data_IF_251212400932
#
_entry.id   IF_251212400932
#
_cell.length_a   1.000
_cell.length_b   1.000
_cell.length_c   1.000
_cell.angle_alpha   90.00
_cell.angle_beta   90.00
_cell.angle_gamma   90.00
#
_symmetry.space_group_name_H-M   'P 1'
#
loop_
_entity.id
_entity.type
_entity.pdbx_description
1 polymer ?
#
# COMPACT_ATOMS: atom_id res chain seq x y z
N UNK A 1 1.75 -8.26 13.00
CA UNK A 1 2.17 -7.51 12.02
C UNK A 1 2.80 -9.01 10.20
N UNK A 2 1.98 -8.38 9.26
CA UNK A 2 2.22 -9.28 8.17
C UNK A 2 3.24 -8.04 6.91
N UNK A 3 4.08 -8.85 6.91
CA UNK A 3 5.40 -8.61 5.66
C UNK A 3 4.71 -8.83 4.41
N UNK A 4 4.36 -7.41 3.37
CA UNK A 4 4.49 -8.02 1.79
C UNK A 4 5.73 -7.33 1.21
N UNK A 5 6.69 -8.42 0.50
CA UNK A 5 8.01 -8.61 -0.26
C UNK A 5 7.39 -7.36 -1.79
N UNK A 6 7.97 -6.49 -1.93
CA UNK A 6 7.62 -5.84 -3.45
C UNK A 6 8.81 -5.73 -3.93
N UNK A 7 9.06 -6.26 -5.35
CA UNK A 7 10.08 -6.11 -5.59
C UNK A 7 9.99 -5.21 -7.28
N UNK A 8 11.15 -4.60 -7.69
CA UNK A 8 11.38 -4.06 -8.76
C UNK A 8 10.37 -3.55 -9.69
N UNK A 9 9.92 -4.75 -10.31
CA UNK A 9 8.58 -4.46 -11.27
C UNK A 9 7.41 -4.07 -10.47
N UNK A 10 7.04 -5.05 -9.40
CA UNK A 10 5.96 -4.32 -8.78
C UNK A 10 5.99 -3.25 -8.07
N UNK A 11 6.84 -2.89 -7.69
CA UNK A 11 7.26 -1.13 -7.40
C UNK A 11 6.82 -0.21 -8.53
N UNK A 12 6.64 -0.40 -9.62
CA UNK A 12 5.59 0.35 -10.42
C UNK A 12 4.20 0.45 -10.52
N UNK A 13 3.07 -0.49 -9.38
CA UNK A 13 2.65 -0.23 -9.37
C UNK A 13 2.09 -0.07 -7.43
N UNK A 14 2.59 0.75 -7.18
CA UNK A 14 2.21 0.65 -5.52
C UNK A 14 1.15 1.91 -5.51
N UNK A 15 0.58 2.34 -6.23
CA UNK A 15 -1.27 2.74 -6.18
C UNK A 15 -2.01 1.47 -6.46
N UNK A 16 -1.30 0.34 -7.42
CA UNK A 16 -2.69 -0.72 -6.75
C UNK A 16 -2.57 -1.77 -5.36
N UNK A 17 -1.13 -1.35 -5.02
CA UNK A 17 -0.89 -2.06 -3.20
C UNK A 17 -1.83 -1.17 -2.38
N UNK A 18 -1.57 0.09 -2.72
CA UNK A 18 -2.40 1.32 -1.76
C UNK A 18 -4.21 1.37 -1.72
N UNK A 19 -4.27 1.07 -3.09
CA UNK A 19 -5.87 0.69 -3.15
C UNK A 19 -6.08 -0.76 -2.49
N UNK A 20 -5.74 -1.99 -2.81
CA UNK A 20 -5.47 -2.82 -2.24
C UNK A 20 -5.81 -2.92 -0.61
N UNK A 21 -5.29 -1.86 0.07
CA UNK A 21 -4.97 -1.66 1.10
C UNK A 21 -6.73 -1.28 1.73
N UNK A 22 -7.47 -0.86 1.07
CA UNK A 22 -8.54 -0.07 1.19
C UNK A 22 -9.51 -1.17 1.52
N UNK A 23 -9.27 -2.15 1.12
CA UNK A 23 -10.31 -3.46 1.91
C UNK A 23 -10.64 -3.56 3.11
N UNK A 24 -12.24 -3.43 3.63
CA UNK A 24 -12.44 -3.92 5.01
C UNK A 24 -12.01 -3.97 5.86
N UNK A 25 -11.48 -5.21 5.92
CA UNK A 25 -10.67 -5.73 7.46
C UNK A 25 -9.29 -6.50 6.75
N UNK A 26 -8.58 -7.01 7.56
CA UNK A 26 -6.77 -7.17 7.88
C UNK A 26 -6.72 -8.48 6.99
N UNK A 27 -7.58 -9.56 7.00
CA UNK A 27 -7.60 -11.04 6.23
C UNK A 27 -8.00 -10.08 4.55
N UNK A 28 -9.30 -9.47 4.58
CA UNK A 28 -9.46 -9.17 3.46
C UNK A 28 -8.42 -7.96 2.50
N UNK A 29 -7.71 -7.76 3.21
CA UNK A 29 -6.92 -6.71 3.12
C UNK A 29 -5.43 -7.20 2.42
N UNK A 30 -5.04 -8.53 3.32
CA UNK A 30 -3.84 -9.62 3.08
C UNK A 30 -3.99 -10.22 1.69
N UNK A 31 -5.89 -10.77 1.47
CA UNK A 31 -6.24 -11.03 0.00
C UNK A 31 -6.11 -10.27 -0.87
N UNK A 32 -6.36 -9.03 -1.15
CA UNK A 32 -6.43 -8.34 -1.65
C UNK A 32 -4.89 -7.95 -2.49
N UNK A 33 -3.86 -7.41 -1.26
CA UNK A 33 -2.43 -7.48 -1.75
C UNK A 33 -2.08 -9.10 -2.65
N UNK A 34 -2.31 -10.07 -1.95
CA UNK A 34 -2.02 -11.49 -2.93
C UNK A 34 -2.70 -11.06 -4.45
N UNK A 35 -3.94 -10.54 -4.74
CA UNK A 35 -4.38 -10.26 -5.90
C UNK A 35 -3.71 -9.45 -6.70
N UNK A 36 -3.41 -8.20 -6.10
CA UNK A 36 -2.28 -7.31 -6.99
C UNK A 36 -1.19 -7.85 -7.62
N UNK A 37 -0.78 -8.85 -6.85
CA UNK A 37 0.76 -9.73 -7.71
C UNK A 37 0.43 -10.12 -8.91
N UNK A 38 -0.98 -10.65 -8.60
CA UNK A 38 -1.27 -11.76 -9.51
C UNK A 38 -1.73 -10.97 -10.87
N UNK A 39 -2.35 -9.51 -10.70
CA UNK A 39 -2.57 -8.52 -11.58
C UNK A 39 -1.46 -8.15 -12.34
N UNK A 40 -0.42 -7.78 -11.27
CA UNK A 40 0.81 -7.30 -12.19
C UNK A 40 1.77 -8.20 -12.83
N UNK A 41 1.53 -9.53 -12.37
CA UNK A 41 2.04 -10.48 -13.50
C UNK A 41 1.25 -10.78 -14.85
N UNK A 42 -0.27 -10.48 -14.38
CA UNK A 42 -0.86 -10.52 -15.78
C UNK A 42 -0.38 -9.47 -17.21
N UNK A 43 -0.36 -8.08 -16.56
CA UNK A 43 -0.46 -7.19 -16.84
C UNK A 43 1.37 -7.11 -17.70
N UNK A 44 2.19 -7.73 -17.00
CA UNK A 44 3.57 -7.59 -17.40
C UNK A 44 3.82 -8.57 -18.61
N UNK A 45 2.62 -10.23 -18.41
CA UNK A 45 2.74 -10.83 -19.56
C UNK A 45 1.74 -10.24 -20.50
N UNK A 46 1.23 -9.28 -20.59
CA UNK A 46 0.27 -8.63 -21.90
C UNK A 46 1.34 -7.85 -22.41
N UNK A 47 2.32 -7.43 -21.54
CA UNK A 47 3.42 -6.40 -22.17
C UNK A 47 4.25 -7.43 -23.29
N UNK A 48 4.69 -8.49 -22.45
CA UNK A 48 5.76 -9.37 -22.75
C UNK A 48 4.71 -10.26 -24.59
N UNK A 49 3.80 -10.36 -24.23
CA UNK A 49 3.02 -11.05 -25.63
C UNK A 49 3.14 -10.21 -26.52
N UNK A 50 3.44 -8.62 -26.77
CA UNK A 50 3.59 -7.58 -27.67
C UNK A 50 5.24 -7.58 -28.73
N UNK A 51 5.84 -8.21 -27.42
CA UNK A 51 6.83 -8.62 -28.31
C UNK A 51 7.11 -9.99 -29.00
N UNK A 52 8.19 -9.57 -29.92
CA UNK A 52 8.04 -10.96 -30.98
C UNK A 52 8.81 -11.86 -30.26
N UNK A 53 9.11 -13.44 -30.95
CA UNK A 53 9.56 -14.57 -31.00
C UNK A 53 10.06 -15.06 -28.88
N UNK A 54 9.55 -14.11 -28.14
CA UNK A 54 9.55 -14.67 -26.43
C UNK A 54 9.28 -15.93 -26.45
N UNK A 55 8.13 -16.79 -26.93
CA UNK A 55 7.75 -18.07 -26.70
C UNK A 55 8.28 -19.30 -27.81
N UNK A 56 9.02 -18.96 -28.58
CA UNK A 56 10.38 -20.15 -29.27
C UNK A 56 11.31 -19.72 -28.43
N UNK A 57 11.74 -18.89 -27.85
CA UNK A 57 13.21 -18.73 -26.77
C UNK A 57 13.01 -20.23 -25.98
N UNK A 58 13.89 -21.16 -25.90
CA UNK A 58 14.09 -22.37 -24.99
C UNK A 58 14.13 -22.24 -23.21
N UNK A 59 15.02 -21.13 -23.29
CA UNK A 59 15.30 -20.63 -22.20
C UNK A 59 13.77 -19.84 -21.48
N UNK A 60 12.50 -19.56 -21.81
CA UNK A 60 11.19 -19.11 -21.71
C UNK A 60 10.39 -20.15 -21.24
N UNK A 61 10.40 -21.56 -21.13
CA UNK A 61 9.81 -22.67 -21.54
C UNK A 61 9.38 -22.54 -19.88
N UNK A 62 9.98 -22.82 -19.03
CA UNK A 62 9.86 -22.47 -17.80
C UNK A 62 8.80 -21.21 -17.30
N UNK A 63 8.84 -20.11 -18.26
CA UNK A 63 7.81 -19.47 -17.53
C UNK A 63 6.09 -19.55 -18.66
N UNK A 64 6.71 -19.89 -19.79
CA UNK A 64 5.36 -20.35 -20.64
C UNK A 64 4.40 -21.83 -20.05
N UNK A 65 5.07 -22.49 -19.22
CA UNK A 65 4.57 -23.35 -18.50
C UNK A 65 3.53 -22.99 -16.85
N UNK A 66 4.61 -22.06 -16.47
CA UNK A 66 4.21 -21.30 -15.56
C UNK A 66 3.01 -20.42 -15.96
N UNK A 67 2.92 -19.56 -17.13
CA UNK A 67 1.84 -18.88 -17.40
C UNK A 67 0.53 -19.41 -17.65
N UNK A 68 0.55 -20.49 -18.29
CA UNK A 68 -0.66 -21.36 -18.57
C UNK A 68 -1.33 -22.32 -17.47
N UNK A 69 -0.22 -22.75 -16.44
CA UNK A 69 -0.85 -23.13 -15.01
C UNK A 69 -1.09 -22.38 -13.97
N UNK A 70 -1.24 -20.97 -14.38
CA UNK A 70 -1.50 -20.08 -13.15
C UNK A 70 -2.72 -19.21 -13.89
N UNK A 71 -3.31 -19.56 -15.70
CA UNK A 71 -3.56 -18.61 -15.83
C UNK A 71 -5.42 -18.26 -15.23
N UNK A 72 -5.87 -19.41 -15.16
CA UNK A 72 -7.49 -19.25 -14.33
C UNK A 72 -7.46 -18.40 -12.88
N UNK A 73 -6.19 -18.54 -12.11
CA UNK A 73 -5.55 -18.05 -10.67
C UNK A 73 -5.88 -16.54 -10.79
N UNK A 74 -4.69 -15.97 -12.41
CA UNK A 74 -4.72 -14.70 -12.57
C UNK A 74 -5.68 -13.84 -13.16
N UNK A 75 -6.66 -14.70 -13.81
CA UNK A 75 -8.26 -13.90 -14.15
C UNK A 75 -8.81 -14.05 -13.16
N UNK A 76 -9.13 -14.99 -11.99
CA UNK A 76 -9.58 -15.09 -11.08
C UNK A 76 -9.35 -13.39 -10.18
N UNK A 77 -8.46 -13.57 -10.14
CA UNK A 77 -7.59 -12.52 -9.28
C UNK A 77 -7.84 -11.16 -10.09
N UNK A 78 -7.41 -11.21 -10.85
CA UNK A 78 -8.04 -9.49 -11.94
C UNK A 78 -9.54 -9.41 -11.36
N UNK A 79 -10.45 -10.29 -11.68
CA UNK A 79 -11.70 -10.31 -11.20
C UNK A 79 -12.77 -9.83 -9.79
N UNK A 80 -11.51 -10.21 -8.71
CA UNK A 80 -11.55 -9.58 -7.21
C UNK A 80 -10.80 -8.58 -7.30
N UNK A 81 -9.45 -8.71 -7.77
CA UNK A 81 -9.21 -6.85 -7.65
C UNK A 81 -10.13 -5.86 -7.92
N UNK A 82 -10.88 -6.06 -9.13
CA UNK A 82 -11.47 -5.19 -9.98
C UNK A 82 -12.92 -5.10 -8.96
N UNK A 83 -13.20 -5.96 -8.44
CA UNK A 83 -14.10 -5.65 -7.25
C UNK A 83 -13.79 -4.37 -5.74
N UNK A 84 -12.62 -4.48 -5.62
CA UNK A 84 -12.02 -3.98 -4.46
C UNK A 84 -11.78 -2.51 -4.95
N UNK A 85 -10.84 -2.65 -6.43
CA UNK A 85 -10.69 -1.11 -6.97
C UNK A 85 -12.29 -0.16 -7.03
N UNK A 86 -13.53 -1.11 -7.15
CA UNK A 86 -14.64 -0.01 -7.37
C UNK A 86 -15.19 -0.10 -6.34
N UNK A 87 -15.05 -0.82 -5.11
CA UNK A 87 -15.55 -0.16 -3.94
C UNK A 87 -14.28 1.08 -3.31
N UNK A 88 -13.08 1.03 -3.48
CA UNK A 88 -11.85 1.77 -3.82
C UNK A 88 -12.85 3.24 -3.72
N UNK A 89 -13.24 3.24 -5.15
CA UNK A 89 -13.52 4.16 -5.88
C UNK A 89 -14.69 4.73 -5.51
N UNK A 90 -15.94 4.20 -5.05
CA UNK A 90 -17.15 4.12 -4.75
C UNK A 90 -17.29 5.10 -3.29
N UNK A 91 -16.22 4.30 -2.17
CA UNK A 91 -16.76 4.30 -1.07
C UNK A 91 -15.38 4.81 -0.11
N UNK A 92 -14.37 3.90 -0.55
CA UNK A 92 -13.30 3.97 0.41
C UNK A 92 -12.11 4.81 0.51
N UNK A 93 -12.09 5.49 -0.85
CA UNK A 93 -10.93 6.12 -1.01
C UNK A 93 -11.02 7.28 0.05
N UNK A 94 -11.81 8.33 -0.19
CA UNK A 94 -12.19 9.20 0.65
C UNK A 94 -11.80 9.18 2.28
N UNK A 95 -12.04 7.44 2.58
CA UNK A 95 -11.83 7.42 4.20
C UNK A 95 -10.00 7.18 4.20
N UNK A 96 -9.91 6.33 3.32
CA UNK A 96 -8.12 6.27 3.33
C UNK A 96 -7.07 7.56 3.56
N UNK A 97 -8.23 8.28 2.11
CA UNK A 97 -6.93 9.95 2.44
C UNK A 97 -7.10 10.33 3.57
N UNK A 98 -8.58 10.52 4.19
CA UNK A 98 -8.48 11.14 5.16
C UNK A 98 -7.70 10.52 6.38
N UNK A 99 -7.46 8.99 6.12
CA UNK A 99 -6.48 7.95 7.43
C UNK A 99 -4.69 8.89 6.96
N UNK A 100 -4.33 8.63 5.69
CA UNK A 100 -3.42 8.90 5.63
C UNK A 100 -2.84 10.51 5.99
N UNK A 101 -3.82 11.25 5.30
CA UNK A 101 -3.73 12.86 6.33
C UNK A 101 -3.60 13.17 7.67
N UNK A 102 -4.13 12.23 8.78
CA UNK A 102 -4.01 12.56 9.55
C UNK A 102 -2.77 11.60 10.10
N UNK A 103 -2.51 10.21 9.15
CA UNK A 103 -1.38 9.65 9.99
C UNK A 103 0.06 10.81 9.49
N UNK A 104 -0.05 11.55 8.28
CA UNK A 104 0.78 12.41 7.68
C UNK A 104 0.89 13.53 9.50
N UNK A 105 -0.48 14.08 9.91
CA UNK A 105 -0.13 14.72 10.97
C UNK A 105 0.63 14.27 12.24
N UNK A 106 0.13 13.17 12.47
CA UNK A 106 0.69 12.26 14.01
C UNK A 106 2.76 12.10 13.32
N UNK A 107 2.69 11.83 12.30
CA UNK A 107 4.18 11.99 11.98
C UNK A 107 4.90 13.16 12.21
N UNK A 108 4.12 14.22 11.42
CA UNK A 108 5.06 15.32 11.83
C UNK A 108 5.34 15.26 13.15
N UNK A 109 3.93 15.88 13.75
CA UNK A 109 3.88 16.08 15.71
C UNK A 109 5.21 15.04 16.05
N UNK A 110 5.44 14.13 15.84
CA UNK A 110 6.63 13.27 16.52
C UNK A 110 7.78 13.95 15.68
N UNK A 111 8.38 13.89 14.63
CA UNK A 111 9.42 15.13 14.28
C UNK A 111 9.42 15.53 14.92
N UNK A 112 8.30 17.08 14.93
CA UNK A 112 8.59 18.09 15.95
C UNK A 112 8.54 17.82 17.45
N UNK A 113 8.72 16.75 17.83
CA UNK A 113 8.25 16.56 19.28
C UNK A 113 7.70 16.92 20.47
N UNK A 114 6.32 17.36 19.42
CA UNK A 114 5.11 17.72 20.17
C UNK A 114 4.08 16.12 20.92
N UNK A 115 4.46 14.94 20.06
CA UNK A 115 3.66 13.75 20.22
C UNK A 115 2.52 14.02 20.72
N UNK A 116 1.08 14.83 19.93
CA UNK A 116 0.54 15.26 20.16
C UNK A 116 -0.91 14.01 20.51
N UNK A 117 -1.57 14.27 21.21
CA UNK A 117 -2.67 13.12 21.57
C UNK A 117 -3.89 13.05 20.14
N UNK A 118 -4.20 11.83 19.44
CA UNK A 118 -4.95 11.84 18.29
C UNK A 118 -6.10 12.40 18.81
N UNK A 119 -6.72 12.06 19.80
CA UNK A 119 -9.10 11.53 19.66
C UNK A 119 -8.60 13.06 20.80
N UNK A 120 -7.86 13.62 21.55
CA UNK A 120 -8.14 14.81 22.41
C UNK A 120 -8.62 16.22 22.17
N UNK A 121 -9.73 16.22 22.67
CA UNK A 121 -10.21 17.95 22.25
C UNK A 121 -9.38 18.60 21.59
N UNK A 122 -8.32 18.83 22.15
CA UNK A 122 -7.00 19.77 20.60
C UNK A 122 -6.29 18.89 19.87
N UNK A 123 -6.50 17.60 19.42
CA UNK A 123 -5.53 16.59 18.94
C UNK A 123 -5.72 16.40 17.45
N UNK A 124 -4.89 15.48 17.33
CA UNK A 124 -4.82 15.59 15.24
C UNK A 124 -6.03 15.56 14.78
N UNK A 125 -6.78 14.72 15.47
CA UNK A 125 -8.54 14.34 14.70
C UNK A 125 -9.53 15.60 14.77
N UNK A 126 -8.98 16.35 15.76
CA UNK A 126 -9.76 17.46 15.78
C UNK A 126 -9.05 18.93 14.60
N UNK A 127 -7.70 18.90 14.59
CA UNK A 127 -7.18 19.92 14.00
C UNK A 127 -7.32 19.25 12.56
N UNK A 128 -7.53 18.13 12.18
CA UNK A 128 -8.06 17.74 10.71
C UNK A 128 -9.67 18.21 10.58
N UNK A 129 -10.49 18.02 11.43
CA UNK A 129 -11.93 17.90 11.37
C UNK A 129 -12.07 19.98 11.05
N UNK A 130 -11.14 20.54 11.81
CA UNK A 130 -11.32 22.07 11.90
C UNK A 130 -10.57 22.24 10.23
N UNK A 131 -9.78 22.01 9.81
CA UNK A 131 -9.12 22.14 8.62
C UNK A 131 -10.03 21.86 7.44
N UNK A 132 -10.38 20.63 7.69
CA UNK A 132 -11.45 20.37 6.56
C UNK A 132 -13.02 21.52 6.39
N UNK A 133 -13.14 21.78 7.98
CA UNK A 133 -14.02 22.73 7.74
C UNK A 133 -14.04 23.61 7.04
N UNK A 134 -12.84 24.82 7.53
CA UNK A 134 -12.31 25.82 6.61
C UNK A 134 -11.84 25.38 5.38
N UNK A 135 -11.57 24.46 4.43
CA UNK A 135 -11.37 24.38 3.19
C UNK A 135 -12.30 23.26 2.31
N UNK A 136 -13.76 23.22 3.01
CA UNK A 136 -14.73 22.89 2.75
C UNK A 136 -14.89 21.36 2.50
N UNK A 137 -13.98 20.69 2.77
CA UNK A 137 -13.31 19.10 2.18
C UNK A 137 -14.47 18.37 3.02
N UNK A 138 -15.44 17.60 1.91
CA UNK A 138 -16.44 17.10 2.71
C UNK A 138 -16.20 15.60 2.80
N UNK A 139 -16.74 15.37 4.71
CA UNK A 139 -16.38 13.69 5.25
C UNK A 139 -14.98 14.32 6.29
N UNK A 140 -14.24 14.72 5.90
CA UNK A 140 -13.41 15.68 7.08
C UNK A 140 -13.97 16.67 7.96
N UNK A 141 -15.25 16.78 7.59
CA UNK A 141 -15.58 17.63 8.57
C UNK A 141 -16.57 17.21 9.40
N UNK A 142 -16.79 15.86 9.40
CA UNK A 142 -17.01 15.08 10.56
C UNK A 142 -16.54 14.31 11.57
N UNK A 143 -16.33 14.70 12.84
CA UNK A 143 -15.22 13.71 13.74
C UNK A 143 -15.43 12.28 14.02
N UNK A 144 -16.93 12.20 13.71
CA UNK A 144 -17.32 10.80 13.68
C UNK A 144 -16.88 9.75 12.43
N UNK A 145 -16.67 10.77 11.24
CA UNK A 145 -16.39 10.30 10.38
C UNK A 145 -14.39 10.01 10.09
N UNK A 146 -14.05 10.56 10.71
CA UNK A 146 -12.64 11.12 10.63
C UNK A 146 -11.67 10.14 12.12
N UNK A 147 -13.10 10.22 12.74
CA UNK A 147 -11.94 9.12 14.00
C UNK A 147 -12.29 7.31 13.55
N UNK A 148 -13.59 6.89 12.57
CA UNK A 148 -13.84 5.76 12.07
C UNK A 148 -12.53 5.37 10.86
N UNK A 149 -12.10 6.58 10.13
CA UNK A 149 -11.30 6.12 9.16
C UNK A 149 -10.13 6.30 9.49
N UNK A 150 -9.64 7.13 10.57
CA UNK A 150 -8.13 6.62 11.08
C UNK A 150 -8.24 5.43 12.23
N UNK A 151 -9.36 4.88 12.68
CA UNK A 151 -9.60 3.59 13.00
C UNK A 151 -9.88 2.74 12.75
N UNK A 152 -9.94 2.04 11.44
CA UNK A 152 -9.80 1.26 10.26
C UNK A 152 -8.49 1.38 9.63
N UNK A 153 -7.72 2.68 9.22
CA UNK A 153 -6.67 2.26 8.18
C UNK A 153 -5.31 2.49 9.15
N UNK A 154 -5.42 3.08 10.82
CA UNK A 154 -4.03 3.10 11.16
C UNK A 154 -2.72 2.62 10.76
N UNK A 155 -3.07 1.49 11.09
CA UNK A 155 -2.03 0.32 10.47
C UNK A 155 -1.53 0.35 9.24
N UNK A 156 -2.23 0.90 8.34
CA UNK A 156 -1.88 0.96 6.62
C UNK A 156 -1.61 1.81 6.10
N UNK A 157 -2.05 3.12 6.48
CA UNK A 157 -1.73 4.40 6.27
C UNK A 157 -0.01 4.63 5.72
N UNK A 158 0.58 4.55 5.98
CA UNK A 158 2.31 4.56 5.77
C UNK A 158 2.77 4.60 4.43
N UNK A 159 2.00 3.69 3.35
CA UNK A 159 2.53 3.55 2.22
C UNK A 159 1.84 4.34 1.53
N UNK A 160 0.55 5.14 1.58
CA UNK A 160 -0.16 6.21 1.07
C UNK A 160 0.34 7.27 1.65
N UNK A 161 0.74 8.00 2.52
CA UNK A 161 1.81 8.68 3.02
C UNK A 161 2.94 8.96 2.68
N UNK A 162 3.87 7.52 2.17
CA UNK A 162 5.24 7.96 1.88
C UNK A 162 4.89 7.96 0.06
N UNK A 163 4.03 8.04 -0.44
CA UNK A 163 3.46 7.87 -1.71
C UNK A 163 3.48 9.77 -1.99
N UNK A 164 2.58 10.03 -1.13
CA UNK A 164 2.13 11.40 -1.02
C UNK A 164 3.45 12.55 -0.81
N UNK A 165 4.32 11.80 -0.08
CA UNK A 165 5.62 12.68 0.41
C UNK A 165 6.78 12.62 -0.10
N UNK A 166 6.78 11.80 -0.90
CA UNK A 166 7.84 11.52 -2.00
C UNK A 166 6.87 12.23 -3.81
N UNK A 167 5.67 12.21 -3.97
CA UNK A 167 5.35 12.69 -5.50
C UNK A 167 5.92 14.11 -5.90
N UNK A 168 5.98 15.22 -5.09
CA UNK A 168 6.76 16.06 -4.97
C UNK A 168 8.57 16.26 -5.66
N UNK A 169 8.81 15.27 -5.63
CA UNK A 169 10.30 14.64 -6.04
C UNK A 169 10.48 13.77 -6.75
N UNK A 170 9.45 13.14 -7.17
CA UNK A 170 9.15 12.12 -8.15
C UNK A 170 10.48 11.00 -8.00
N UNK A 171 10.33 10.44 -6.43
CA UNK A 171 11.13 9.74 -6.28
C UNK A 171 11.42 8.62 -6.27
N UNK A 172 12.46 7.30 -6.62
CA UNK A 172 11.84 6.01 -7.34
C UNK A 172 11.31 5.65 -6.17
N UNK A 173 10.70 4.32 -6.67
CA UNK A 173 9.99 3.17 -5.93
C UNK A 173 10.07 2.74 -4.65
N UNK A 174 11.74 2.54 -4.67
CA UNK A 174 12.17 1.91 -3.57
C UNK A 174 12.37 2.96 -2.61
N UNK A 175 12.64 4.30 -2.63
CA UNK A 175 12.92 5.23 -1.96
C UNK A 175 11.24 5.88 -1.32
N UNK A 176 10.42 5.37 -1.58
CA UNK A 176 9.02 5.69 -1.35
C UNK A 176 8.70 4.22 -0.38
N UNK A 177 9.29 3.14 -0.47
CA UNK A 177 8.90 1.94 0.12
C UNK A 177 9.50 2.14 1.35
N UNK A 178 11.05 2.40 1.49
CA UNK A 178 11.75 2.79 2.47
C UNK A 178 11.00 3.90 3.49
N UNK A 179 10.64 5.04 3.10
CA UNK A 179 10.03 6.00 3.72
C UNK A 179 9.01 5.21 4.30
N UNK A 180 8.28 4.42 3.63
CA UNK A 180 6.56 4.06 4.15
C UNK A 180 7.30 2.95 5.07
N UNK A 181 7.84 2.14 5.29
CA UNK A 181 8.68 1.65 6.34
C UNK A 181 9.22 2.18 7.44
N UNK A 182 9.76 3.80 7.11
CA UNK A 182 10.30 4.62 8.41
C UNK A 182 9.40 5.06 8.77
N UNK A 183 8.25 5.74 8.34
CA UNK A 183 6.99 6.12 8.81
C UNK A 183 6.10 5.42 10.05
N UNK A 184 5.70 3.67 9.32
CA UNK A 184 5.50 2.71 10.08
C UNK A 184 6.02 2.09 11.10
N UNK A 185 7.65 2.46 11.30
CA UNK A 185 8.38 1.85 12.24
C UNK A 185 8.01 3.27 13.56
N UNK A 186 7.85 4.49 13.20
CA UNK A 186 7.93 6.03 14.07
C UNK A 186 6.42 5.65 14.52
N UNK A 187 5.57 5.27 13.92
CA UNK A 187 4.08 4.81 13.97
C UNK A 187 3.74 4.12 15.49
N UNK A 188 4.56 2.87 15.00
CA UNK A 188 4.92 1.76 15.85
C UNK A 188 5.81 1.96 17.49
N UNK A 189 6.63 3.00 17.31
CA UNK A 189 7.10 2.60 18.35
C UNK A 189 6.92 4.11 18.91
N UNK A 190 6.26 5.32 18.29
CA UNK A 190 6.55 6.47 19.19
C UNK A 190 4.82 6.38 19.73
N UNK A 191 4.36 6.94 20.74
CA UNK A 191 3.41 6.79 21.98
C UNK A 191 3.01 8.67 21.84
N UNK A 192 1.74 8.90 22.07
CA UNK A 192 1.21 10.29 22.16
C UNK A 192 1.55 10.47 24.10
N UNK A 193 1.79 11.86 24.10
CA UNK A 193 2.35 12.87 24.92
C UNK A 193 1.16 12.48 26.38
N UNK A 194 2.05 11.44 27.88
CA UNK A 194 1.02 10.70 28.39
C UNK A 194 1.01 9.21 28.01
N UNK A 195 0.70 9.18 27.18
CA UNK A 195 0.45 7.60 27.26
C UNK A 195 1.67 6.39 26.98
N UNK A 196 1.44 5.25 27.25
CA UNK A 196 2.26 3.94 27.30
C UNK A 196 2.20 3.10 26.10
N UNK A 197 1.01 3.62 25.10
CA UNK A 197 0.89 2.58 24.01
C UNK A 197 0.80 3.52 22.53
N UNK A 198 1.66 2.73 21.82
CA UNK A 198 2.33 3.30 20.49
C UNK A 198 0.62 4.42 19.78
N UNK A 199 0.82 4.79 18.84
CA UNK A 199 0.09 5.25 17.57
C UNK A 199 -0.92 4.50 17.12
N UNK A 200 -0.36 3.52 16.58
CA UNK A 200 -0.60 2.40 15.82
C UNK A 200 -0.07 0.93 16.39
N UNK A 201 -0.76 -0.33 17.10
CA UNK A 201 -0.23 -1.36 17.46
C UNK A 201 0.33 -2.15 16.30
N UNK A 202 0.92 -3.08 16.89
CA UNK A 202 2.11 -3.77 15.91
C UNK A 202 1.04 -4.90 15.43
N UNK A 203 0.04 -5.68 16.03
CA UNK A 203 -0.87 -6.66 15.10
C UNK A 203 -1.55 -5.97 14.01
N UNK A 204 -1.78 -5.15 14.11
CA UNK A 204 -2.27 -3.80 12.96
C UNK A 204 -2.04 -3.91 11.76
N UNK A 205 -0.48 -3.51 11.79
CA UNK A 205 0.10 -3.26 10.84
C UNK A 205 0.61 -4.24 9.80
N UNK A 206 0.62 -3.77 8.31
CA UNK A 206 1.29 -4.50 7.24
C UNK A 206 2.88 -3.53 7.23
N UNK A 207 3.99 -4.34 6.78
CA UNK A 207 5.06 -3.71 6.36
C UNK A 207 5.27 -3.58 5.28
N UNK A 208 5.95 -3.10 4.40
CA UNK A 208 6.15 -3.18 2.58
C UNK A 208 7.96 -3.48 2.57
N UNK A 209 8.30 -4.27 2.04
CA UNK A 209 9.77 -4.53 2.17
C UNK A 209 10.08 -4.53 0.60
N UNK A 210 10.88 -3.58 0.34
CA UNK A 210 11.55 -3.69 -1.18
C UNK A 210 12.74 -4.90 -0.69
N UNK A 211 12.65 -6.01 -2.29
CA UNK A 211 13.65 -7.13 -2.36
C UNK A 211 14.55 -6.75 -3.60
N UNK A 212 15.60 -5.83 -3.63
CA UNK A 212 16.66 -5.70 -4.35
C UNK A 212 17.60 -7.08 -4.69
N UNK A 213 17.64 -8.24 -5.36
CA UNK A 213 18.11 -9.27 -5.81
C UNK A 213 17.70 -10.31 -5.56
N UNK A 214 16.50 -10.89 -6.74
CA UNK A 214 16.18 -11.87 -6.86
C UNK A 214 16.71 -11.92 -8.31
N UNK A 215 18.06 -12.85 -8.12
CA UNK A 215 18.65 -13.80 -9.25
C UNK A 215 17.85 -15.09 -9.89
N UNK A 216 17.34 -14.79 -11.04
CA UNK A 216 17.09 -16.46 -11.84
C UNK A 216 17.31 -15.74 -12.99
N UNK A 217 16.94 -16.61 -13.76
CA UNK A 217 17.76 -16.77 -15.22
C UNK A 217 17.76 -15.08 -16.12
N UNK A 218 18.62 -14.70 -16.08
CA UNK A 218 18.73 -13.04 -16.40
C UNK A 218 18.00 -12.78 -17.71
N UNK A 219 16.74 -12.53 -17.46
CA UNK A 219 16.14 -11.51 -18.21
C UNK A 219 16.93 -10.70 -18.80
N UNK A 220 17.53 -10.72 -19.86
CA UNK A 220 17.69 -8.89 -20.76
C UNK A 220 16.33 -8.36 -20.67
N UNK A 221 16.45 -7.42 -19.84
CA UNK A 221 15.43 -6.29 -19.92
C UNK A 221 14.16 -6.86 -20.40
N UNK A 222 13.32 -8.03 -19.56
CA UNK A 222 11.75 -8.34 -20.41
C UNK A 222 10.98 -8.45 -19.23
N UNK A 223 11.23 -8.15 -17.95
CA UNK A 223 10.46 -8.13 -16.65
C UNK A 223 9.07 -9.00 -16.67
N UNK A 224 9.34 -10.00 -16.39
CA UNK A 224 8.54 -10.81 -15.09
C UNK A 224 9.43 -11.43 -13.96
N UNK A 225 8.46 -12.12 -12.93
CA UNK A 225 9.57 -12.79 -11.87
C UNK A 225 9.71 -13.93 -11.69
N UNK A 226 11.23 -14.66 -11.22
CA UNK A 226 11.44 -16.13 -11.10
C UNK A 226 10.26 -16.80 -10.10
N UNK A 227 10.96 -17.84 -9.51
CA UNK A 227 10.35 -18.71 -8.65
C UNK A 227 9.13 -18.62 -7.48
N UNK A 228 8.70 -19.08 -7.63
CA UNK A 228 7.65 -19.47 -6.49
C UNK A 228 7.91 -19.85 -5.60
N UNK A 229 8.74 -19.48 -4.00
CA UNK A 229 8.83 -19.97 -2.55
C UNK A 229 7.54 -19.78 -2.08
N UNK A 230 7.14 -20.87 -1.86
CA UNK A 230 6.32 -21.27 -0.64
C UNK A 230 5.95 -19.93 0.54
#
# INVERSE_FOLDING_TARGET
MHTVSINEPESSYLELFRIALSAEDHEARIAALRQVKQVVSAERLRVLSQSDCWTDEPDNQALLTWAARTAAEREDAICEFLRVSRVYEDRNERRLTIAEHAGKLVYLSIKEEKREGVQTPSGILYQLTQAAKEHGIQGGRDKDTVRRSWGAYRGIVHLGMAIDLCDEQASPPEEVLFLAEQIRRVLSTSCPKGASEPYVPQAEQISFVYKSGIWGPRFRDRGLPYRVED
#
